data_IF_496540523828
#
_entry.id   IF_496540523828
#
_cell.length_a   1.000
_cell.length_b   1.000
_cell.length_c   1.000
_cell.angle_alpha   90.00
_cell.angle_beta   90.00
_cell.angle_gamma   90.00
#
_symmetry.space_group_name_H-M   'P 1'
#
loop_
_entity.id
_entity.type
_entity.pdbx_description
1 polymer ?
#
# COMPACT_ATOMS: atom_id res chain seq x y z
N UNK A 1 12.37 8.04 28.76
CA UNK A 1 11.07 7.68 29.32
C UNK A 1 10.90 6.13 28.33
N UNK A 2 10.23 5.58 28.55
CA UNK A 2 9.93 4.53 28.57
C UNK A 2 8.24 4.37 28.27
N UNK A 3 7.99 4.86 26.54
CA UNK A 3 6.45 4.52 25.82
C UNK A 3 6.00 3.68 26.99
N UNK A 4 5.00 3.26 27.34
CA UNK A 4 4.00 2.79 27.95
C UNK A 4 3.52 1.94 26.47
N UNK A 5 3.18 0.65 26.36
CA UNK A 5 3.15 0.48 25.15
C UNK A 5 1.12 0.32 24.90
N UNK A 6 0.69 1.18 24.25
CA UNK A 6 -0.82 1.02 24.47
C UNK A 6 -1.63 0.52 24.37
N UNK A 7 -2.52 0.48 25.67
CA UNK A 7 -3.43 -0.68 25.96
C UNK A 7 -4.25 -1.35 25.18
N UNK A 8 -5.07 -2.25 24.91
CA UNK A 8 -5.76 -3.18 24.12
C UNK A 8 -6.94 -2.49 23.68
N UNK A 9 -7.93 -1.44 24.75
CA UNK A 9 -8.83 -0.67 24.38
C UNK A 9 -8.31 0.98 23.32
N UNK A 10 -7.15 1.08 23.80
CA UNK A 10 -6.90 2.32 22.96
C UNK A 10 -6.63 1.96 21.40
N UNK A 11 -5.66 0.73 21.30
CA UNK A 11 -5.25 0.68 20.05
C UNK A 11 -6.71 0.01 18.95
N UNK A 12 -8.11 -0.36 19.76
CA UNK A 12 -9.04 -0.65 19.23
C UNK A 12 -10.02 0.71 18.94
N UNK A 13 -9.65 1.56 19.57
CA UNK A 13 -10.71 3.06 19.50
C UNK A 13 -9.74 3.65 18.50
N UNK A 14 -8.03 3.36 18.62
CA UNK A 14 -7.43 4.48 17.69
C UNK A 14 -7.76 3.75 16.08
N UNK A 15 -8.10 1.86 15.78
CA UNK A 15 -8.30 1.39 14.63
C UNK A 15 -9.63 2.17 14.25
N UNK A 16 -10.73 2.52 15.36
CA UNK A 16 -12.05 2.99 14.72
C UNK A 16 -12.02 4.11 14.12
N UNK A 17 -11.22 5.19 15.07
CA UNK A 17 -11.36 6.23 14.54
C UNK A 17 -10.62 6.38 12.85
N UNK A 18 -9.64 5.72 12.41
CA UNK A 18 -8.76 5.52 11.69
C UNK A 18 -9.60 4.76 10.30
N UNK A 19 -10.53 3.94 10.89
CA UNK A 19 -11.47 3.60 9.54
C UNK A 19 -12.31 4.08 8.98
N UNK A 20 -13.20 5.02 10.30
CA UNK A 20 -13.76 6.38 10.17
C UNK A 20 -13.46 7.53 8.91
N UNK A 21 -12.40 8.00 9.44
CA UNK A 21 -11.76 8.75 8.34
C UNK A 21 -11.32 8.25 6.95
N UNK A 22 -10.82 6.83 6.94
CA UNK A 22 -10.94 6.08 5.57
C UNK A 22 -12.36 6.25 4.54
N UNK A 23 -13.00 5.40 5.78
CA UNK A 23 -14.96 5.50 4.55
C UNK A 23 -14.92 6.80 4.25
N UNK A 24 -14.95 7.94 5.04
CA UNK A 24 -15.13 8.96 4.73
C UNK A 24 -14.59 10.03 3.31
N UNK A 25 -13.31 9.51 3.51
CA UNK A 25 -12.32 10.05 2.30
C UNK A 25 -12.50 9.22 0.78
N UNK A 26 -13.82 8.63 0.98
CA UNK A 26 -13.46 7.68 0.01
C UNK A 26 -15.03 8.83 -0.97
N UNK A 27 -15.33 9.41 -0.41
CA UNK A 27 -16.26 10.09 -0.58
C UNK A 27 -16.11 11.64 -0.49
N UNK A 28 -15.35 12.21 -0.41
CA UNK A 28 -15.06 13.43 0.42
C UNK A 28 -13.54 13.80 0.79
N UNK A 29 -13.34 15.23 0.02
CA UNK A 29 -11.85 15.68 0.66
C UNK A 29 -11.66 15.59 1.58
N UNK A 30 -10.52 15.42 2.30
CA UNK A 30 -10.06 15.68 3.89
C UNK A 30 -10.03 16.89 4.31
N UNK A 31 -10.10 18.15 3.56
CA UNK A 31 -10.69 19.47 4.20
C UNK A 31 -11.71 19.69 4.25
N UNK A 32 -13.07 18.74 3.87
CA UNK A 32 -14.16 18.79 4.07
C UNK A 32 -14.71 17.98 5.03
N UNK A 33 -13.73 17.26 5.88
CA UNK A 33 -14.31 16.09 6.65
C UNK A 33 -13.96 17.03 8.32
N UNK A 34 -14.68 16.53 9.11
CA UNK A 34 -14.76 17.15 10.33
C UNK A 34 -14.23 16.41 11.97
N UNK A 35 -14.15 16.66 12.43
CA UNK A 35 -13.86 16.12 13.46
C UNK A 35 -14.94 15.32 14.37
N UNK A 36 -16.53 15.97 14.03
CA UNK A 36 -17.24 15.70 14.71
C UNK A 36 -18.12 14.28 13.83
N UNK A 37 -17.91 14.58 12.26
CA UNK A 37 -18.36 13.41 11.47
C UNK A 37 -18.06 12.21 11.65
N UNK A 38 -16.50 12.31 11.95
CA UNK A 38 -15.36 11.43 12.13
C UNK A 38 -15.87 10.02 13.38
N UNK A 39 -15.59 11.31 14.92
CA UNK A 39 -16.32 10.97 16.31
C UNK A 39 -17.52 10.21 15.91
N UNK A 40 -18.61 10.78 15.10
CA UNK A 40 -19.90 10.17 14.78
C UNK A 40 -19.76 8.80 14.12
N UNK A 41 -18.86 8.75 12.45
CA UNK A 41 -18.91 7.53 12.19
C UNK A 41 -18.47 6.64 13.16
N UNK A 42 -17.29 6.93 14.07
CA UNK A 42 -16.16 6.01 15.15
C UNK A 42 -16.96 5.61 15.56
N UNK A 43 -18.40 5.91 16.35
CA UNK A 43 -19.01 5.96 17.82
C UNK A 43 -18.58 6.69 19.10
N UNK A 44 -18.10 7.06 18.69
CA UNK A 44 -17.28 7.63 19.64
C UNK A 44 -17.84 9.32 20.19
N UNK A 45 -17.60 9.80 21.51
CA UNK A 45 -17.41 11.42 21.88
C UNK A 45 -16.39 12.21 21.37
N UNK A 46 -16.62 13.28 20.76
CA UNK A 46 -15.03 14.57 20.37
C UNK A 46 -14.38 14.14 21.68
N UNK A 47 -14.65 14.44 22.65
CA UNK A 47 -13.58 14.00 24.06
C UNK A 47 -12.87 12.72 24.17
N UNK A 48 -13.62 11.44 23.67
CA UNK A 48 -12.66 10.29 23.44
C UNK A 48 -11.76 10.47 21.84
N UNK A 49 -12.32 11.24 20.92
CA UNK A 49 -11.30 11.69 20.04
C UNK A 49 -10.26 12.32 20.41
N UNK A 50 -10.22 13.43 20.96
CA UNK A 50 -9.01 14.57 21.47
C UNK A 50 -8.40 13.83 22.25
N UNK A 51 -8.69 12.80 23.07
CA UNK A 51 -7.82 11.66 23.55
C UNK A 51 -6.26 11.36 22.98
N UNK A 52 -6.61 11.04 21.31
CA UNK A 52 -5.83 10.35 20.44
C UNK A 52 -5.92 10.95 19.32
N UNK A 53 -6.13 12.17 18.60
CA UNK A 53 -5.78 12.82 17.73
C UNK A 53 -5.97 14.28 17.89
N UNK A 54 -5.20 15.32 17.28
CA UNK A 54 -5.46 17.02 17.42
C UNK A 54 -6.47 17.27 16.56
N UNK A 55 -6.68 16.45 15.39
CA UNK A 55 -7.71 16.48 14.44
C UNK A 55 -7.66 15.66 13.09
N UNK A 56 -8.11 16.42 12.11
CA UNK A 56 -8.52 15.02 10.90
C UNK A 56 -7.06 14.78 10.27
N UNK A 57 -6.45 15.98 10.15
CA UNK A 57 -5.12 15.96 9.31
C UNK A 57 -4.17 14.62 10.25
N UNK A 58 -4.06 14.77 12.04
CA UNK A 58 -3.36 14.46 12.69
C UNK A 58 -3.73 12.81 12.58
N UNK A 59 -4.73 12.45 12.20
CA UNK A 59 -5.25 11.28 11.80
C UNK A 59 -4.19 10.13 10.67
N UNK A 60 -5.18 11.47 9.56
CA UNK A 60 -4.08 11.00 7.85
C UNK A 60 -3.06 10.56 7.76
N UNK A 61 -1.94 11.83 8.47
CA UNK A 61 -0.81 11.67 8.73
C UNK A 61 -0.43 10.36 9.50
N UNK A 62 -0.78 9.98 10.94
CA UNK A 62 -0.25 8.39 11.36
C UNK A 62 -0.89 7.34 10.64
N UNK A 63 -1.94 7.53 9.57
CA UNK A 63 -1.98 6.37 8.76
C UNK A 63 -1.61 6.42 7.73
N UNK A 64 -0.72 7.43 7.23
CA UNK A 64 0.01 7.34 6.21
C UNK A 64 1.56 7.30 6.92
N UNK A 65 1.66 7.12 7.70
CA UNK A 65 3.56 6.53 8.51
C UNK A 65 2.91 5.28 8.57
N UNK A 66 2.37 4.87 9.11
CA UNK A 66 1.45 3.72 9.58
C UNK A 66 1.62 2.44 7.76
N UNK A 67 1.12 2.83 7.45
CA UNK A 67 0.78 2.13 5.84
C UNK A 67 2.60 2.13 5.04
N UNK A 68 3.08 3.61 5.20
CA UNK A 68 4.39 3.35 4.71
C UNK A 68 5.23 3.14 5.39
N UNK A 69 5.31 2.28 6.98
CA UNK A 69 6.07 1.42 7.44
C UNK A 69 5.74 0.35 7.64
N UNK A 70 4.79 -0.40 7.48
CA UNK A 70 4.79 -1.68 7.49
C UNK A 70 4.71 -1.86 5.96
N UNK A 71 4.71 -1.45 5.13
CA UNK A 71 5.31 -1.93 3.64
C UNK A 71 6.68 -1.78 3.37
N UNK A 72 7.14 -1.10 4.35
CA UNK A 72 9.03 -0.62 3.92
C UNK A 72 9.54 -2.08 5.17
N UNK A 73 8.41 -2.22 6.08
CA UNK A 73 9.27 -3.58 6.97
C UNK A 73 8.97 -5.44 5.85
N UNK A 74 7.90 -4.83 5.10
CA UNK A 74 7.79 -6.05 4.00
C UNK A 74 8.29 -6.04 3.28
N UNK A 75 8.99 -5.07 2.72
CA UNK A 75 10.57 -5.07 1.86
C UNK A 75 11.53 -5.37 2.29
N UNK A 76 12.00 -5.04 3.59
CA UNK A 76 12.76 -5.35 4.12
C UNK A 76 13.03 -6.86 4.67
N UNK A 77 11.94 -7.41 4.99
CA UNK A 77 11.60 -8.63 5.23
C UNK A 77 11.65 -9.40 3.85
N UNK A 78 11.46 -8.98 2.58
CA UNK A 78 11.94 -10.08 1.24
C UNK A 78 12.81 -9.79 1.01
N UNK A 79 14.07 -9.03 1.45
CA UNK A 79 15.68 -8.47 1.00
C UNK A 79 16.68 -9.11 1.62
N UNK A 80 15.86 -9.92 3.03
CA UNK A 80 16.53 -10.49 4.30
C UNK A 80 16.24 -12.17 3.74
N UNK A 81 15.01 -12.14 3.39
CA UNK A 81 14.69 -13.50 3.40
C UNK A 81 13.92 -13.73 1.82
N UNK A 82 14.49 -13.50 0.74
CA UNK A 82 14.21 -13.79 -0.87
C UNK A 82 13.00 -14.74 -1.38
N UNK A 83 13.24 -15.82 -0.21
CA UNK A 83 12.28 -17.35 -0.32
C UNK A 83 10.97 -16.93 0.03
N UNK A 84 10.28 -15.67 1.04
CA UNK A 84 9.30 -15.55 1.05
C UNK A 84 8.71 -15.02 -0.21
N UNK A 85 7.25 -15.68 -0.46
CA UNK A 85 6.38 -14.78 -1.08
C UNK A 85 5.65 -13.55 -0.71
N UNK A 86 7.28 -12.43 -0.82
CA UNK A 86 6.25 -10.90 -0.50
C UNK A 86 5.08 -10.36 -1.38
N UNK A 87 4.86 -10.67 -2.64
CA UNK A 87 3.24 -11.23 -3.03
C UNK A 87 2.30 -11.15 -2.41
N UNK A 88 2.11 -12.12 -1.54
CA UNK A 88 1.40 -13.14 -0.53
C UNK A 88 0.89 -11.97 0.65
N UNK A 89 2.42 -11.76 1.61
CA UNK A 89 2.25 -10.63 2.76
C UNK A 89 1.95 -9.66 2.34
N UNK A 90 2.05 -8.90 1.31
CA UNK A 90 1.09 -7.74 0.82
C UNK A 90 0.30 -7.41 0.48
N UNK A 91 -0.29 -8.91 -0.55
CA UNK A 91 -1.51 -8.86 -0.50
C UNK A 91 -2.48 -9.18 0.46
N UNK A 92 -2.10 -9.67 1.57
CA UNK A 92 -2.61 -9.99 2.87
C UNK A 92 -2.73 -8.88 3.53
N UNK A 93 -1.83 -7.98 3.84
CA UNK A 93 -2.05 -6.41 3.77
C UNK A 93 -3.00 -5.71 3.99
N UNK A 94 -2.81 -5.78 2.07
CA UNK A 94 -4.11 -4.53 1.32
C UNK A 94 -5.60 -5.72 1.96
N UNK A 95 -5.72 -6.92 2.47
CA UNK A 95 -6.85 -7.55 2.59
C UNK A 95 -7.34 -7.23 4.01
N UNK A 96 -6.45 -7.12 4.85
CA UNK A 96 -6.45 -6.87 6.35
C UNK A 96 -6.72 -5.79 6.54
N UNK A 97 -6.58 -4.37 5.46
CA UNK A 97 -6.90 -2.96 5.83
C UNK A 97 -7.72 -2.62 4.28
N UNK A 98 -9.12 -2.90 4.34
CA UNK A 98 -9.61 -2.93 3.35
C UNK A 98 -10.31 -1.00 3.42
N UNK A 99 -10.33 -0.69 4.08
CA UNK A 99 -11.08 0.67 4.53
C UNK A 99 -9.48 1.79 3.73
N UNK A 100 -8.56 1.48 4.24
CA UNK A 100 -7.32 1.85 3.94
C UNK A 100 -7.26 2.17 2.57
N UNK A 101 -6.99 0.85 1.91
CA UNK A 101 -6.85 0.85 0.69
C UNK A 101 -7.89 1.24 -0.85
N UNK A 102 -9.19 1.14 -0.20
CA UNK A 102 -10.18 2.36 -0.75
C UNK A 102 -10.32 3.43 -0.57
N UNK A 103 -9.38 3.91 0.54
CA UNK A 103 -9.23 5.93 0.52
C UNK A 103 -8.00 5.81 -0.02
N UNK A 104 -6.81 4.84 -0.30
CA UNK A 104 -5.92 5.56 -1.53
C UNK A 104 -6.31 5.82 -2.64
N UNK A 105 -7.03 4.47 -3.35
CA UNK A 105 -7.46 4.63 -4.02
C UNK A 105 -8.90 5.49 -4.71
N UNK A 106 -9.25 5.83 -4.03
CA UNK A 106 -10.29 7.03 -3.80
C UNK A 106 -10.09 8.03 -4.71
N UNK A 107 -10.55 8.85 -5.46
CA UNK A 107 -10.71 10.40 -6.99
C UNK A 107 -10.88 11.04 -5.46
N UNK A 108 -11.06 11.35 -4.51
CA UNK A 108 -11.08 12.45 -3.38
C UNK A 108 -9.58 12.39 -2.95
N UNK A 109 -8.82 11.23 -3.01
CA UNK A 109 -7.28 11.31 -2.42
C UNK A 109 -6.11 12.18 -3.17
N UNK A 110 -5.08 13.03 -2.58
CA UNK A 110 -4.04 13.15 -3.65
C UNK A 110 -3.61 12.74 -4.42
N UNK A 111 -3.80 11.43 -3.87
CA UNK A 111 -2.60 10.55 -4.73
C UNK A 111 -1.11 10.55 -4.31
N UNK A 112 -0.91 10.77 -2.94
CA UNK A 112 0.84 11.46 -2.59
C UNK A 112 1.00 9.92 -2.08
N UNK A 113 0.20 9.27 -1.29
CA UNK A 113 0.21 8.00 -1.02
C UNK A 113 0.25 7.06 -1.74
N UNK A 114 -0.20 6.82 -2.42
CA UNK A 114 -0.40 5.77 -3.64
C UNK A 114 0.86 5.67 -4.82
N UNK A 115 1.57 7.41 -5.36
CA UNK A 115 2.79 7.51 -5.37
C UNK A 115 3.84 7.08 -4.59
N UNK A 116 3.89 7.16 -3.42
CA UNK A 116 4.81 6.59 -2.33
C UNK A 116 4.96 5.09 -2.33
N UNK A 117 3.49 4.58 -2.29
CA UNK A 117 3.46 3.32 -2.93
C UNK A 117 4.14 2.38 -3.96
N UNK A 118 3.94 3.13 -5.30
CA UNK A 118 4.05 3.32 -6.36
C UNK A 118 6.10 3.17 -6.51
N UNK A 119 6.58 4.09 -6.16
CA UNK A 119 7.92 4.12 -5.97
C UNK A 119 8.15 2.91 -4.93
N UNK A 120 7.82 2.87 -3.88
CA UNK A 120 8.15 1.07 -3.49
C UNK A 120 8.41 -0.05 -4.14
N UNK A 121 7.15 -0.29 -4.96
CA UNK A 121 6.73 -1.70 -5.79
C UNK A 121 7.96 -1.27 -6.83
N UNK A 122 8.42 -0.19 -6.90
CA UNK A 122 9.43 0.22 -8.32
C UNK A 122 10.94 -0.17 -7.28
N UNK A 123 11.31 0.16 -6.63
CA UNK A 123 12.16 -0.10 -5.68
C UNK A 123 12.63 -1.66 -5.72
N UNK A 124 11.57 -2.34 -5.02
CA UNK A 124 11.43 -3.98 -5.34
C UNK A 124 12.15 -4.54 -5.93
N UNK A 125 10.96 -4.07 -7.62
CA UNK A 125 11.24 -4.97 -8.80
C UNK A 125 12.48 -4.45 -9.15
N UNK A 126 13.32 -3.30 -8.96
CA UNK A 126 14.69 -3.05 -9.23
C UNK A 126 15.56 -4.10 -8.21
N UNK A 127 15.49 -3.98 -7.33
CA UNK A 127 16.58 -5.04 -6.47
C UNK A 127 16.34 -6.28 -6.79
N UNK A 128 15.00 -7.14 -7.29
CA UNK A 128 14.76 -8.21 -7.49
C UNK A 128 15.68 -8.59 -9.26
N UNK A 129 15.79 -7.31 -9.50
CA UNK A 129 16.15 -7.65 -11.05
C UNK A 129 17.71 -7.57 -11.01
N UNK A 130 18.40 -6.76 -10.17
CA UNK A 130 19.72 -6.47 -10.21
C UNK A 130 20.37 -7.45 -9.00
N UNK A 131 19.75 -8.48 -8.32
CA UNK A 131 20.03 -9.64 -7.58
C UNK A 131 20.53 -10.59 -8.57
N UNK A 132 18.99 -10.99 -9.37
CA UNK A 132 18.88 -11.61 -10.62
C UNK A 132 20.10 -12.30 -11.22
N UNK A 133 20.70 -11.25 -11.55
CA UNK A 133 22.15 -10.62 -12.00
C UNK A 133 22.37 -11.99 -13.58
N UNK A 134 20.90 -12.14 -14.69
CA UNK A 134 21.03 -13.24 -15.62
C UNK A 134 21.49 -12.55 -16.63
N UNK A 135 20.90 -10.96 -16.84
CA UNK A 135 21.02 -10.01 -18.18
C UNK A 135 21.80 -8.97 -17.83
N UNK A 136 22.60 -8.34 -18.41
CA UNK A 136 23.25 -6.99 -18.30
C UNK A 136 22.23 -6.18 -18.73
N UNK A 137 20.83 -5.74 -17.49
CA UNK A 137 20.20 -4.79 -17.94
C UNK A 137 21.00 -2.98 -18.13
N UNK A 138 20.75 -2.00 -18.94
CA UNK A 138 21.53 -1.40 -18.58
C UNK A 138 20.25 -0.42 -17.47
N UNK A 139 20.91 0.75 -16.33
CA UNK A 139 20.27 1.48 -15.80
C UNK A 139 18.77 2.18 -16.13
N UNK A 140 19.62 2.74 -17.54
CA UNK A 140 18.14 3.11 -18.75
C UNK A 140 17.18 1.96 -18.81
N UNK A 141 17.38 0.91 -19.06
CA UNK A 141 16.60 -0.24 -19.66
C UNK A 141 15.51 -0.01 -18.51
N UNK A 142 16.06 -0.71 -17.23
CA UNK A 142 15.57 -0.87 -15.66
C UNK A 142 14.82 0.16 -15.34
N UNK A 143 14.88 1.78 -15.72
CA UNK A 143 14.60 2.73 -15.19
C UNK A 143 13.20 2.51 -16.44
N UNK A 144 12.59 2.17 -17.22
CA UNK A 144 11.76 2.12 -17.87
C UNK A 144 10.71 0.97 -17.55
N UNK A 145 11.44 -0.25 -17.36
CA UNK A 145 10.67 -1.29 -17.14
C UNK A 145 9.95 -1.54 -15.48
N UNK A 146 11.03 -0.88 -14.79
CA UNK A 146 10.68 -0.58 -13.35
C UNK A 146 9.28 -0.11 -12.97
N UNK A 147 9.44 1.35 -13.67
CA UNK A 147 8.45 2.41 -13.98
C UNK A 147 6.67 1.73 -14.60
N UNK A 148 7.10 1.33 -15.72
CA UNK A 148 5.89 0.46 -16.18
C UNK A 148 5.40 -1.06 -15.39
N UNK A 149 6.39 -1.48 -15.15
CA UNK A 149 5.57 -2.92 -13.96
C UNK A 149 5.30 -2.47 -12.58
N UNK A 150 5.35 -1.05 -11.99
CA UNK A 150 4.92 -0.75 -11.10
C UNK A 150 3.44 -0.05 -11.16
N UNK A 151 3.64 0.67 -11.91
CA UNK A 151 2.50 1.57 -12.46
C UNK A 151 1.31 0.55 -12.62
N UNK A 152 1.54 -0.69 -13.43
CA UNK A 152 0.91 -1.82 -13.34
C UNK A 152 0.45 -2.51 -12.80
N UNK A 153 1.57 -2.70 -11.63
CA UNK A 153 0.60 -3.24 -10.13
C UNK A 153 -0.40 -2.61 -9.84
N UNK A 154 0.41 -1.29 -9.79
CA UNK A 154 -0.81 -0.47 -9.03
C UNK A 154 -2.30 -0.12 -9.40
N UNK A 155 -2.08 -0.36 -11.03
CA UNK A 155 -3.18 -0.01 -11.99
C UNK A 155 -4.11 -0.86 -11.42
N UNK A 156 -3.72 -2.49 -11.50
CA UNK A 156 -4.33 -4.12 -11.10
C UNK A 156 -5.06 -3.89 -9.66
N UNK A 157 -4.18 -3.70 -8.99
CA UNK A 157 -4.33 -3.50 -7.46
C UNK A 157 -5.76 -2.34 -7.56
N UNK A 158 -5.79 -1.55 -7.63
CA UNK A 158 -6.86 -0.31 -7.90
C UNK A 158 -7.66 -1.00 -8.93
N UNK A 159 -7.99 -1.57 -9.72
CA UNK A 159 -9.04 -2.21 -10.22
C UNK A 159 -9.74 -3.38 -9.40
N UNK A 160 -8.78 -4.14 -8.64
CA UNK A 160 -9.28 -5.14 -7.99
C UNK A 160 -10.14 -4.15 -6.62
N UNK A 161 -9.41 -3.42 -5.88
CA UNK A 161 -9.95 -2.88 -4.49
C UNK A 161 -10.86 -2.51 -5.12
N UNK A 162 -11.34 -1.48 -6.24
CA UNK A 162 -12.52 -0.86 -6.59
C UNK A 162 -13.35 -1.93 -7.44
N UNK A 163 -13.33 -3.17 -7.60
CA UNK A 163 -14.25 -4.34 -7.57
C UNK A 163 -14.94 -4.59 -6.03
N UNK A 164 -14.50 -4.35 -4.69
CA UNK A 164 -14.47 -4.98 -4.00
C UNK A 164 -13.64 -6.24 -3.24
N UNK A 165 -12.33 -6.22 -3.72
CA UNK A 165 -11.59 -7.49 -3.85
C UNK A 165 -11.98 -8.68 -4.34
N UNK A 166 -12.83 -8.61 -5.82
CA UNK A 166 -13.07 -9.51 -6.52
C UNK A 166 -12.47 -9.45 -7.47
N UNK A 167 -11.90 -10.11 -8.24
CA UNK A 167 -11.63 -12.09 -7.75
C UNK A 167 -11.16 -12.25 -6.62
N UNK A 168 -10.53 -13.34 -6.24
CA UNK A 168 -9.77 -13.74 -5.01
C UNK A 168 -8.18 -13.21 -4.94
N UNK A 169 -8.03 -13.18 -3.73
CA UNK A 169 -6.26 -12.53 -3.85
C UNK A 169 -5.46 -13.32 -4.43
N UNK A 170 -5.55 -14.67 -4.57
CA UNK A 170 -4.73 -15.64 -5.17
C UNK A 170 -4.71 -15.69 -6.84
N UNK A 171 -5.91 -15.16 -7.16
CA UNK A 171 -6.09 -14.82 -8.62
C UNK A 171 -5.17 -13.88 -9.05
N UNK A 172 -5.61 -12.94 -8.20
CA UNK A 172 -4.65 -11.63 -8.40
C UNK A 172 -3.29 -11.44 -8.47
N UNK A 173 -2.54 -12.27 -7.43
CA UNK A 173 -1.54 -12.52 -7.21
C UNK A 173 -0.64 -13.55 -8.33
N UNK A 174 -1.47 -14.78 -8.77
CA UNK A 174 -1.38 -15.25 -9.92
C UNK A 174 -1.22 -14.58 -11.51
N UNK A 175 -1.99 -13.58 -11.47
CA UNK A 175 -2.38 -12.66 -12.52
C UNK A 175 -0.80 -12.24 -12.73
N UNK A 176 -0.41 -11.08 -11.70
CA UNK A 176 0.41 -10.24 -11.62
C UNK A 176 2.18 -10.76 -11.97
N UNK A 177 1.86 -12.48 -11.39
CA UNK A 177 3.11 -13.30 -11.46
C UNK A 177 3.86 -13.84 -12.74
N UNK A 178 2.26 -14.30 -13.49
CA UNK A 178 2.27 -14.67 -14.82
C UNK A 178 2.93 -13.42 -15.74
N UNK A 179 2.25 -11.93 -15.53
CA UNK A 179 2.73 -10.53 -15.59
C UNK A 179 4.56 -10.69 -15.84
N UNK A 180 4.79 -10.66 -14.78
CA UNK A 180 6.22 -10.80 -14.14
C UNK A 180 6.79 -11.06 -15.34
N UNK A 181 6.82 -12.57 -15.08
CA UNK A 181 7.45 -14.21 -16.07
C UNK A 181 7.56 -13.53 -17.21
N UNK A 182 6.27 -13.18 -18.33
CA UNK A 182 6.10 -12.65 -19.45
C UNK A 182 7.42 -11.42 -19.31
N UNK A 183 7.30 -10.22 -19.08
CA UNK A 183 8.12 -9.55 -19.30
C UNK A 183 9.71 -9.39 -18.82
N UNK A 184 9.79 -10.72 -18.10
CA UNK A 184 11.67 -11.13 -17.26
C UNK A 184 11.63 -12.35 -19.24
N UNK A 185 10.63 -12.71 -19.62
CA UNK A 185 11.19 -13.31 -20.99
C UNK A 185 11.41 -12.48 -22.27
N UNK A 186 10.24 -11.51 -22.19
CA UNK A 186 11.11 -10.05 -23.21
C UNK A 186 12.09 -9.62 -22.71
N UNK A 187 12.12 -9.06 -21.50
CA UNK A 187 13.67 -8.50 -21.29
C UNK A 187 14.92 -9.35 -21.82
N UNK A 188 14.68 -10.56 -21.31
CA UNK A 188 15.92 -11.33 -21.72
C UNK A 188 15.77 -11.66 -23.66
N UNK A 189 15.01 -11.88 -23.95
CA UNK A 189 14.85 -12.11 -25.51
C UNK A 189 14.97 -10.72 -26.41
N UNK A 190 15.00 -9.34 -25.94
CA UNK A 190 15.21 -8.58 -26.30
C UNK A 190 16.53 -7.53 -26.05
N UNK A 191 17.24 -7.47 -25.13
CA UNK A 191 18.68 -7.23 -24.39
C UNK A 191 19.88 -8.39 -25.02
N UNK A 192 19.25 -9.53 -25.53
CA UNK A 192 19.71 -10.34 -26.33
C UNK A 192 21.43 -10.67 -25.37
N UNK A 193 21.33 -11.49 -24.73
CA UNK A 193 22.16 -12.71 -24.23
C UNK A 193 22.33 -13.64 -25.79
N UNK A 194 23.24 -12.73 -26.39
CA UNK A 194 23.88 -13.26 -27.72
C UNK A 194 24.92 -14.19 -27.31
#
# INVERSE_FOLDING_TARGET
MVEQKPGRKALKTKKLIKNALAELLQNKNLKDITVQEVAQKADISRTTFYNYYYDVYDIYEQLEKEVLAELGILTLNFHDNPSKDYGDEFFNYITQNPEVFKMIFSPYNTGELRYKITAMIEGVFRLIQTEKNEVEITDKELDYFSAFWSSGCIAVIQKWVQMDFSPSKDYIIRTLTDFEKQMEIFIVSQLGLR
#
